data_IF_155870424866
#
_entry.id   IF_155870424866
#
_cell.length_a   1.000
_cell.length_b   1.000
_cell.length_c   1.000
_cell.angle_alpha   90.00
_cell.angle_beta   90.00
_cell.angle_gamma   90.00
#
_symmetry.space_group_name_H-M   'P 1'
#
loop_
_entity.id
_entity.type
_entity.pdbx_description
1 polymer ?
#
# COMPACT_ATOMS: atom_id res chain seq x y z
N UNK A 1 24.83 -10.32 39.32
CA UNK A 1 23.00 -9.79 38.92
C UNK A 1 23.83 -9.76 37.72
N UNK A 2 23.54 -10.62 36.83
CA UNK A 2 23.71 -11.00 35.17
C UNK A 2 22.49 -10.67 34.59
N UNK A 3 22.35 -9.13 34.14
CA UNK A 3 21.08 -9.29 33.08
C UNK A 3 20.88 -10.28 31.89
N UNK A 4 19.87 -10.79 31.41
CA UNK A 4 19.86 -11.25 30.24
C UNK A 4 20.02 -10.45 29.02
N UNK A 5 20.80 -11.05 28.30
CA UNK A 5 20.91 -10.39 26.95
C UNK A 5 20.01 -10.58 26.18
N UNK A 6 19.43 -9.92 25.39
CA UNK A 6 18.14 -9.55 24.50
C UNK A 6 18.81 -10.65 23.08
N UNK A 7 18.00 -12.33 23.37
CA UNK A 7 17.92 -12.92 22.30
C UNK A 7 17.75 -12.38 20.67
N UNK A 8 18.46 -12.30 20.25
CA UNK A 8 18.17 -11.64 18.59
C UNK A 8 16.69 -12.14 17.91
N UNK A 9 15.85 -11.52 17.71
CA UNK A 9 14.22 -11.42 17.16
C UNK A 9 14.92 -12.34 15.67
N UNK A 10 16.56 -12.52 15.02
CA UNK A 10 16.63 -12.81 13.90
C UNK A 10 16.26 -14.51 13.59
N UNK A 11 16.60 -15.23 14.33
CA UNK A 11 16.32 -16.33 14.56
C UNK A 11 14.90 -17.23 14.61
N UNK A 12 13.56 -16.04 15.47
CA UNK A 12 12.72 -16.54 15.22
C UNK A 12 11.78 -16.15 13.91
N UNK A 13 11.83 -15.11 13.45
CA UNK A 13 11.18 -14.81 12.06
C UNK A 13 11.58 -16.31 10.68
N UNK A 14 12.31 -16.81 11.12
CA UNK A 14 12.19 -18.00 9.93
C UNK A 14 11.57 -19.03 10.11
N UNK A 15 11.48 -19.41 11.54
CA UNK A 15 10.89 -20.52 11.59
C UNK A 15 9.39 -20.42 11.33
N UNK A 16 8.41 -19.28 11.07
CA UNK A 16 7.13 -18.33 11.43
C UNK A 16 6.80 -17.92 10.75
N UNK A 17 7.82 -18.29 9.44
CA UNK A 17 7.39 -17.81 7.79
C UNK A 17 6.45 -18.65 6.69
N UNK A 18 5.88 -18.18 5.85
CA UNK A 18 5.23 -19.49 4.69
C UNK A 18 6.04 -18.27 3.48
N UNK A 19 6.13 -19.01 2.40
CA UNK A 19 6.57 -18.34 1.06
C UNK A 19 5.42 -18.77 0.18
N UNK A 20 4.70 -17.47 -0.18
CA UNK A 20 3.38 -17.54 -1.41
C UNK A 20 4.14 -17.16 -2.44
N UNK A 21 3.31 -17.41 -3.37
CA UNK A 21 3.63 -16.97 -4.89
C UNK A 21 2.18 -16.10 -5.14
N UNK A 22 2.99 -14.93 -5.99
CA UNK A 22 1.95 -13.69 -6.51
C UNK A 22 2.19 -13.44 -7.74
N UNK A 23 1.59 -13.03 -8.71
CA UNK A 23 1.25 -12.96 -10.33
C UNK A 23 1.91 -13.50 -10.35
N UNK A 24 0.94 -14.48 -10.48
CA UNK A 24 1.17 -16.47 -11.17
C UNK A 24 3.04 -16.84 -11.10
N UNK A 25 2.88 -16.37 -9.84
CA UNK A 25 4.39 -17.49 -9.51
C UNK A 25 5.44 -16.82 -10.06
N UNK A 26 5.50 -15.40 -10.47
CA UNK A 26 6.56 -14.27 -11.11
C UNK A 26 7.23 -13.24 -9.69
N UNK A 27 6.00 -13.72 -8.45
CA UNK A 27 6.78 -12.81 -7.46
C UNK A 27 6.50 -13.54 -6.43
N UNK A 28 7.75 -14.34 -5.46
CA UNK A 28 7.81 -14.83 -4.44
C UNK A 28 8.03 -13.99 -3.03
N UNK A 29 6.94 -14.54 -2.15
CA UNK A 29 7.35 -13.73 -0.40
C UNK A 29 7.36 -14.25 0.52
N UNK A 30 8.24 -14.24 1.32
CA UNK A 30 8.24 -14.91 2.39
C UNK A 30 7.27 -13.73 3.51
N UNK A 31 6.28 -14.56 4.21
CA UNK A 31 5.56 -13.67 4.98
C UNK A 31 5.05 -14.24 6.30
N UNK A 32 5.11 -14.23 7.16
CA UNK A 32 4.26 -14.36 8.79
C UNK A 32 3.77 -15.18 8.56
N UNK A 33 3.00 -16.00 9.47
CA UNK A 33 2.25 -17.30 9.56
C UNK A 33 1.03 -16.39 10.35
N UNK A 34 1.01 -15.70 11.10
CA UNK A 34 0.08 -14.86 11.58
C UNK A 34 0.14 -13.31 11.51
N UNK A 35 -0.62 -12.51 11.90
CA UNK A 35 -0.79 -11.04 11.81
C UNK A 35 -0.97 -10.42 10.19
N UNK A 36 -0.91 -9.72 9.86
CA UNK A 36 -1.03 -8.65 8.44
C UNK A 36 -0.03 -9.64 7.67
N UNK A 37 -1.02 -9.95 6.77
CA UNK A 37 -0.50 -10.94 5.56
C UNK A 37 -0.98 -9.70 4.09
N UNK A 38 -0.13 -9.99 2.93
CA UNK A 38 0.05 -9.12 2.09
C UNK A 38 -1.40 -10.03 0.93
N UNK A 39 -1.98 -9.53 0.39
CA UNK A 39 -2.93 -10.69 -0.38
C UNK A 39 -3.95 -9.48 -1.29
N UNK A 40 -4.87 -9.83 -2.09
CA UNK A 40 -5.36 -9.17 -3.19
C UNK A 40 -5.26 -7.60 -3.32
N UNK A 41 -5.15 -6.56 -2.19
CA UNK A 41 -5.01 -5.12 -1.63
C UNK A 41 -3.78 -4.85 -2.38
N UNK A 42 -3.07 -5.60 -1.99
CA UNK A 42 -1.57 -5.57 -1.86
C UNK A 42 -1.52 -5.38 -3.49
N UNK A 43 -1.99 -6.48 -4.58
CA UNK A 43 -1.94 -7.03 -5.93
C UNK A 43 -2.70 -5.64 -7.04
N UNK A 44 -3.75 -5.24 -6.48
CA UNK A 44 -4.74 -4.11 -7.06
C UNK A 44 -4.03 -3.01 -6.84
N UNK A 45 -3.42 -2.14 -5.87
CA UNK A 45 -2.72 -1.33 -5.50
C UNK A 45 -1.35 -1.15 -6.44
N UNK A 46 -0.49 -2.08 -6.80
CA UNK A 46 0.36 -2.11 -7.65
C UNK A 46 -0.18 -2.31 -8.90
N UNK A 47 -1.32 -2.71 -9.32
CA UNK A 47 -1.77 -2.48 -10.56
C UNK A 47 -2.69 -1.66 -11.21
N UNK A 48 -3.03 -0.90 -10.51
CA UNK A 48 -3.29 0.63 -10.13
C UNK A 48 -1.85 1.67 -10.11
N UNK A 49 -0.87 1.54 -9.57
CA UNK A 49 0.12 2.54 -9.35
C UNK A 49 0.95 2.49 -11.11
N UNK A 50 0.66 3.99 -11.61
CA UNK A 50 1.45 4.27 -12.79
C UNK A 50 2.44 4.49 -13.17
N UNK A 51 3.71 3.65 -11.93
CA UNK A 51 5.13 4.18 -12.31
C UNK A 51 5.36 3.59 -13.59
N UNK A 52 7.07 4.68 -14.28
CA UNK A 52 6.93 4.49 -15.55
C UNK A 52 9.02 4.13 -15.10
N UNK A 53 9.43 3.61 -16.52
CA UNK A 53 11.29 3.54 -16.30
C UNK A 53 11.64 4.46 -15.62
N UNK A 54 12.74 4.73 -15.19
CA UNK A 54 13.44 5.97 -14.56
C UNK A 54 12.46 6.40 -12.96
N UNK A 55 11.39 6.44 -12.80
CA UNK A 55 10.57 6.53 -11.52
C UNK A 55 11.48 6.39 -10.57
N UNK A 56 11.23 7.22 -9.46
CA UNK A 56 11.77 7.12 -7.84
C UNK A 56 10.08 7.11 -7.55
N UNK A 57 9.96 5.33 -7.05
CA UNK A 57 8.39 4.67 -6.56
C UNK A 57 9.12 4.78 -5.15
N UNK A 58 7.78 5.04 -4.17
CA UNK A 58 8.08 4.57 -3.27
C UNK A 58 6.66 3.92 -2.30
N UNK A 59 6.55 3.09 -1.39
CA UNK A 59 5.80 2.17 -1.00
C UNK A 59 5.92 2.47 0.19
N UNK A 60 4.56 3.24 0.84
CA UNK A 60 4.30 3.33 2.59
C UNK A 60 3.96 2.01 3.31
N UNK A 61 4.47 2.16 4.53
CA UNK A 61 4.10 0.92 4.96
C UNK A 61 4.11 -0.27 4.19
N UNK A 62 5.36 -0.36 4.07
CA UNK A 62 5.15 -1.84 2.39
C UNK A 62 5.51 -3.29 3.36
N UNK A 63 5.65 -3.37 4.54
CA UNK A 63 5.23 -4.73 4.99
C UNK A 63 5.92 -5.76 4.71
N UNK A 64 5.85 -6.68 3.93
CA UNK A 64 6.68 -7.70 3.31
C UNK A 64 7.13 -6.72 2.12
N UNK A 65 6.81 -5.72 1.59
CA UNK A 65 7.42 -5.12 0.16
C UNK A 65 6.20 -5.55 -0.68
N UNK A 66 5.10 -6.40 -0.72
CA UNK A 66 4.69 -6.98 -2.00
C UNK A 66 4.11 -5.80 -2.63
N UNK A 67 3.33 -4.80 -2.30
CA UNK A 67 2.75 -3.72 -3.59
C UNK A 67 4.23 -2.93 -4.22
N UNK A 68 4.82 -2.47 -3.71
CA UNK A 68 6.11 -2.18 -4.49
C UNK A 68 7.12 -3.15 -5.44
N UNK A 69 7.41 -4.49 -4.35
CA UNK A 69 7.87 -5.40 -5.49
C UNK A 69 7.47 -5.69 -6.71
N UNK A 70 5.71 -5.84 -6.53
CA UNK A 70 4.68 -6.37 -7.64
C UNK A 70 4.93 -4.76 -8.75
N UNK A 71 4.95 -3.54 -8.04
CA UNK A 71 5.36 -2.46 -9.20
C UNK A 71 6.95 -2.77 -9.99
N UNK A 72 8.37 -3.03 -9.16
CA UNK A 72 9.23 -3.42 -9.79
C UNK A 72 8.92 -4.46 -10.39
N UNK A 73 8.44 -5.66 -10.42
CA UNK A 73 8.05 -6.68 -11.15
C UNK A 73 7.62 -6.37 -12.69
N UNK A 74 6.39 -5.38 -12.36
CA UNK A 74 5.59 -5.07 -13.91
C UNK A 74 6.74 -3.57 -14.63
N UNK A 75 7.06 -2.96 -14.30
CA UNK A 75 8.18 -2.02 -14.53
C UNK A 75 9.53 -1.66 -14.52
N UNK A 76 9.93 -2.43 -15.38
CA UNK A 76 11.82 -2.22 -15.05
C UNK A 76 12.07 -0.75 -14.82
N UNK A 77 13.54 -0.53 -14.59
CA UNK A 77 14.36 0.12 -13.95
C UNK A 77 13.81 1.38 -13.28
N UNK A 78 12.62 1.22 -12.74
CA UNK A 78 12.68 1.76 -11.05
C UNK A 78 13.46 2.16 -9.93
N UNK A 79 13.48 3.29 -9.44
CA UNK A 79 14.06 3.19 -8.08
C UNK A 79 12.91 2.87 -7.13
N UNK A 80 12.83 1.57 -6.56
CA UNK A 80 12.16 1.18 -5.79
C UNK A 80 12.53 1.58 -4.21
N UNK A 81 11.98 2.11 -3.10
CA UNK A 81 12.17 2.75 -1.63
C UNK A 81 11.01 2.03 -0.77
N UNK A 82 11.39 1.22 -0.20
CA UNK A 82 10.19 0.44 0.69
C UNK A 82 10.61 1.61 2.26
N UNK A 83 9.73 1.59 2.78
CA UNK A 83 9.49 2.23 4.24
C UNK A 83 8.44 1.25 5.08
N UNK A 84 8.93 1.08 5.97
CA UNK A 84 7.83 0.26 7.07
C UNK A 84 8.93 0.58 8.67
N UNK A 85 7.18 0.66 9.51
CA UNK A 85 8.37 0.95 10.74
C UNK A 85 8.49 -0.55 11.35
N UNK A 86 7.79 -1.54 11.09
CA UNK A 86 8.00 -2.98 12.30
C UNK A 86 9.53 -3.65 11.19
N UNK A 87 10.77 -3.20 12.20
CA UNK A 87 12.03 -3.82 11.48
C UNK A 87 11.76 -5.09 10.90
N UNK A 88 11.33 -5.98 11.84
CA UNK A 88 11.17 -7.30 11.61
C UNK A 88 10.93 -7.50 9.96
N UNK A 89 9.20 -7.08 9.63
CA UNK A 89 8.76 -6.85 8.10
C UNK A 89 9.62 -6.26 7.16
N UNK A 90 10.53 -4.84 7.48
CA UNK A 90 11.45 -4.60 6.70
C UNK A 90 12.53 -5.11 6.61
N UNK A 91 13.15 -5.89 7.20
CA UNK A 91 14.15 -7.29 6.63
C UNK A 91 13.28 -8.13 5.73
N UNK A 92 12.07 -8.79 6.50
CA UNK A 92 11.21 -9.85 5.10
C UNK A 92 11.66 -8.74 3.89
N UNK A 93 11.08 -7.39 4.07
CA UNK A 93 10.79 -6.92 2.81
C UNK A 93 12.10 -6.89 1.24
N UNK A 94 13.32 -6.33 2.47
CA UNK A 94 14.77 -6.88 1.90
C UNK A 94 14.99 -7.71 1.23
N UNK A 95 14.70 -9.11 2.09
CA UNK A 95 14.76 -10.82 2.07
C UNK A 95 14.31 -10.82 0.50
N UNK A 96 13.04 -10.74 0.29
CA UNK A 96 11.81 -10.50 -0.71
C UNK A 96 12.52 -10.08 -2.09
N UNK A 97 12.97 -8.70 -1.89
CA UNK A 97 13.69 -7.71 -2.67
C UNK A 97 14.98 -8.69 -3.35
N UNK A 98 15.53 -9.34 -2.48
CA UNK A 98 17.11 -10.14 -3.31
C UNK A 98 16.28 -11.08 -3.26
N UNK A 99 15.78 -11.87 -2.73
CA UNK A 99 15.43 -13.04 -3.16
C UNK A 99 14.54 -13.37 -4.92
N UNK A 100 13.98 -12.03 -5.14
CA UNK A 100 13.01 -12.00 -6.27
C UNK A 100 14.09 -11.90 -7.35
N UNK A 101 15.20 -11.05 -7.10
CA UNK A 101 16.37 -9.87 -8.22
C UNK A 101 15.85 -8.62 -8.34
N UNK A 102 15.26 -8.09 -7.03
CA UNK A 102 14.58 -6.55 -7.56
C UNK A 102 15.39 -5.81 -6.64
N UNK A 103 16.10 -4.74 -7.06
CA UNK A 103 16.68 -3.68 -6.36
C UNK A 103 16.04 -2.64 -6.22
N UNK A 104 15.58 -3.26 -4.33
CA UNK A 104 15.08 -1.81 -3.28
C UNK A 104 15.95 -1.38 -2.37
N UNK A 105 15.55 -0.12 -2.22
CA UNK A 105 16.04 0.63 -0.78
C UNK A 105 15.11 0.28 0.63
N UNK A 106 15.54 -0.02 1.66
CA UNK A 106 14.20 -0.33 2.19
C UNK A 106 14.78 0.44 3.75
N UNK A 107 13.97 1.21 3.98
CA UNK A 107 14.19 1.73 5.42
C UNK A 107 13.17 1.38 6.52
N UNK A 108 13.35 1.19 7.88
CA UNK A 108 12.72 1.44 8.89
C UNK A 108 12.38 2.26 9.52
N UNK A 109 11.34 3.22 9.20
CA UNK A 109 10.85 4.89 9.74
C UNK A 109 9.38 4.56 9.78
N UNK A 110 8.79 5.52 10.50
CA UNK A 110 7.59 5.52 10.67
C UNK A 110 7.29 6.96 9.56
N UNK A 111 5.79 6.56 9.13
CA UNK A 111 5.33 7.38 7.98
C UNK A 111 5.34 8.70 8.69
N UNK A 112 4.53 9.01 9.95
CA UNK A 112 4.46 10.01 10.37
C UNK A 112 5.67 10.43 11.24
N UNK A 113 6.75 10.24 10.81
CA UNK A 113 7.83 10.84 11.35
C UNK A 113 8.30 12.53 10.65
N UNK A 114 8.64 13.27 10.94
CA UNK A 114 9.43 14.65 10.18
C UNK A 114 10.25 14.58 9.13
N UNK A 115 10.06 15.63 8.58
CA UNK A 115 11.35 16.12 7.54
C UNK A 115 12.47 15.76 7.55
N UNK A 116 13.05 15.37 8.80
CA UNK A 116 14.51 15.53 9.20
C UNK A 116 14.58 13.75 9.13
N UNK A 117 13.99 13.06 9.59
CA UNK A 117 13.53 11.37 9.36
C UNK A 117 13.89 10.93 7.82
N UNK A 118 12.77 11.81 7.12
CA UNK A 118 12.35 11.10 6.05
C UNK A 118 13.78 11.67 5.26
N UNK A 119 14.87 12.81 5.27
CA UNK A 119 15.51 13.38 4.77
C UNK A 119 16.70 12.40 4.98
N UNK A 120 16.66 11.95 6.08
CA UNK A 120 18.01 11.01 6.50
C UNK A 120 18.07 9.53 5.49
N UNK A 121 16.39 9.08 5.87
CA UNK A 121 16.64 8.28 4.79
C UNK A 121 16.37 8.29 3.17
N UNK A 122 17.11 9.42 2.55
CA UNK A 122 16.90 9.71 1.52
C UNK A 122 15.57 10.12 1.00
N UNK A 123 14.67 10.52 1.82
CA UNK A 123 13.26 10.75 0.82
C UNK A 123 12.87 12.54 1.04
N UNK A 124 14.32 13.23 0.62
CA UNK A 124 13.83 14.31 0.91
C UNK A 124 12.41 15.04 -0.01
N UNK A 125 11.41 16.49 0.98
CA UNK A 125 11.10 16.80 -0.42
C UNK A 125 10.63 16.71 -1.19
N UNK A 126 9.96 16.57 -2.40
CA UNK A 126 9.82 16.46 -3.79
C UNK A 126 11.00 15.58 -4.35
N UNK A 127 11.39 14.52 -3.80
CA UNK A 127 11.92 13.27 -4.30
C UNK A 127 11.16 11.91 -5.14
N UNK A 128 10.02 11.92 -4.96
CA UNK A 128 9.64 10.94 -5.12
C UNK A 128 8.73 11.39 -6.71
N UNK A 129 8.41 10.42 -8.02
CA UNK A 129 7.54 10.69 -8.93
C UNK A 129 6.14 9.65 -8.69
N UNK A 130 6.30 9.05 -7.55
CA UNK A 130 5.37 7.86 -7.44
C UNK A 130 5.28 7.74 -5.27
N UNK A 131 4.03 7.79 -5.23
CA UNK A 131 4.05 6.84 -3.75
C UNK A 131 2.77 5.79 -4.17
N UNK A 132 2.94 5.22 -3.29
CA UNK A 132 1.44 3.88 -3.30
C UNK A 132 1.71 3.71 -1.85
N UNK A 133 0.64 3.78 -1.14
CA UNK A 133 0.23 3.11 0.70
C UNK A 133 -0.92 2.65 0.61
N UNK A 134 -0.77 1.65 1.18
CA UNK A 134 -2.04 0.77 1.86
C UNK A 134 -2.29 1.06 3.29
N UNK A 135 -2.52 2.12 4.25
CA UNK A 135 -2.15 2.64 5.18
C UNK A 135 -3.48 1.66 6.22
N UNK A 136 -3.02 1.56 7.35
CA UNK A 136 -3.75 0.58 8.33
C UNK A 136 -4.70 1.26 9.02
N UNK A 137 -5.76 0.33 8.50
CA UNK A 137 -7.28 0.98 8.87
C UNK A 137 -7.57 -0.20 9.81
N UNK A 138 -8.36 0.25 11.64
CA UNK A 138 -9.05 -0.36 12.00
C UNK A 138 -10.57 -1.26 11.49
N UNK A 139 -10.26 -2.50 11.39
CA UNK A 139 -11.63 -2.99 10.72
C UNK A 139 -12.65 -3.51 12.34
N UNK A 140 -13.39 -2.45 12.51
CA UNK A 140 -14.19 -3.11 13.89
C UNK A 140 -14.89 -4.35 13.95
N UNK A 141 -14.56 -5.04 12.73
CA UNK A 141 -15.25 -6.46 12.81
C UNK A 141 -13.98 -7.07 13.45
N UNK A 142 -12.99 -6.82 13.70
CA UNK A 142 -11.86 -7.55 14.54
C UNK A 142 -11.87 -7.74 15.75
N UNK A 143 -12.28 -6.39 16.08
CA UNK A 143 -11.65 -5.75 17.83
C UNK A 143 -13.66 -6.18 18.22
N UNK A 144 -13.32 -7.21 19.47
CA UNK A 144 -14.63 -7.65 20.19
C UNK A 144 -13.91 -6.71 21.40
N UNK A 145 -14.09 -5.11 21.08
CA UNK A 145 -14.36 -4.98 22.73
C UNK A 145 -16.31 -3.55 22.23
N UNK A 146 -16.61 -3.65 23.72
CA UNK A 146 -17.88 -2.72 23.65
C UNK A 146 -18.17 -1.83 22.29
N UNK A 147 -19.23 -1.45 21.60
CA UNK A 147 -19.59 -1.05 20.59
C UNK A 147 -19.04 0.08 20.16
N UNK A 148 -19.60 1.03 21.54
CA UNK A 148 -20.08 2.40 20.87
C UNK A 148 -18.62 3.33 20.82
N UNK A 149 -18.25 3.09 22.34
CA UNK A 149 -16.93 4.39 22.62
C UNK A 149 -15.64 3.76 21.54
N UNK A 150 -15.11 2.68 21.60
CA UNK A 150 -14.61 1.76 21.01
C UNK A 150 -14.03 2.05 19.29
N UNK A 151 -15.96 2.61 18.88
CA UNK A 151 -15.98 2.60 17.66
C UNK A 151 -15.33 4.19 17.12
N UNK A 152 -15.70 4.76 18.06
CA UNK A 152 -15.35 6.59 18.26
C UNK A 152 -13.98 6.47 17.84
N UNK A 153 -13.04 5.86 18.90
CA UNK A 153 -12.03 5.86 19.51
C UNK A 153 -11.33 5.44 17.87
N UNK A 154 -11.64 4.29 17.32
CA UNK A 154 -10.57 3.59 16.37
C UNK A 154 -11.28 4.33 15.02
N UNK A 155 -12.09 4.94 15.12
CA UNK A 155 -12.67 5.85 13.93
C UNK A 155 -11.83 6.95 14.15
N UNK A 156 -11.36 8.25 14.80
CA UNK A 156 -10.34 9.23 15.19
C UNK A 156 -9.15 8.87 14.84
N UNK A 157 -8.60 7.78 15.49
CA UNK A 157 -7.44 7.22 14.67
C UNK A 157 -7.11 6.91 13.88
N UNK A 158 -8.26 6.27 13.07
CA UNK A 158 -7.95 5.96 11.51
C UNK A 158 -7.61 7.19 11.06
N UNK A 159 -8.89 8.49 11.01
CA UNK A 159 -8.55 9.39 10.51
C UNK A 159 -7.54 10.67 10.45
N UNK A 160 -6.52 10.34 11.46
CA UNK A 160 -5.70 11.00 12.37
C UNK A 160 -4.26 10.29 11.30
N UNK A 161 -4.30 9.09 11.03
CA UNK A 161 -3.46 8.28 10.49
C UNK A 161 -3.79 8.11 8.95
N UNK A 162 -4.65 8.76 8.41
CA UNK A 162 -4.84 8.71 7.09
C UNK A 162 -4.09 10.69 6.54
N UNK A 163 -4.52 11.46 7.24
CA UNK A 163 -4.49 12.00 6.92
C UNK A 163 -2.61 12.27 7.12
N UNK A 164 -2.37 12.06 8.29
CA UNK A 164 -0.68 11.81 8.60
C UNK A 164 -0.03 11.73 7.12
N UNK A 165 -0.55 10.46 6.66
CA UNK A 165 -0.28 9.36 5.77
C UNK A 165 0.04 10.57 4.54
N UNK A 166 -1.25 10.86 3.79
CA UNK A 166 -1.37 11.39 3.06
C UNK A 166 -0.69 12.95 2.69
N UNK A 167 -0.51 13.78 4.09
CA UNK A 167 0.57 14.76 3.95
C UNK A 167 2.15 14.38 4.29
N UNK A 168 2.22 13.31 4.47
CA UNK A 168 4.14 12.76 4.14
C UNK A 168 4.23 12.56 2.71
N UNK A 169 2.83 11.76 1.98
CA UNK A 169 3.10 11.64 0.72
C UNK A 169 2.97 12.86 -0.18
N UNK A 170 2.47 13.64 0.07
CA UNK A 170 2.31 15.47 -0.31
C UNK A 170 3.72 15.92 -0.46
N UNK A 171 4.36 15.65 1.02
CA UNK A 171 5.76 16.62 1.41
C UNK A 171 6.84 15.70 0.13
N UNK A 172 6.74 13.85 0.17
CA UNK A 172 7.33 13.41 -0.64
C UNK A 172 7.67 13.70 -2.18
N UNK A 173 6.02 13.35 -2.68
CA UNK A 173 6.06 13.55 -4.05
C UNK A 173 6.37 14.90 -4.55
N UNK A 174 7.14 14.76 -5.94
CA UNK A 174 7.08 15.76 -6.95
C UNK A 174 5.85 16.65 -6.82
N UNK A 175 5.85 17.97 -7.87
CA UNK A 175 4.86 18.72 -8.12
C UNK A 175 4.32 17.75 -9.77
N UNK A 176 3.43 17.63 -9.29
CA UNK A 176 2.96 16.64 -10.39
C UNK A 176 2.65 15.22 -10.52
N UNK A 177 3.97 14.63 -9.46
CA UNK A 177 3.64 13.10 -8.95
C UNK A 177 2.58 12.24 -8.54
N UNK A 178 2.48 11.19 -8.28
CA UNK A 178 1.22 10.40 -8.37
C UNK A 178 1.14 9.60 -6.67
N UNK A 179 -0.12 9.74 -6.42
CA UNK A 179 -0.33 9.30 -5.71
C UNK A 179 -0.86 8.01 -5.69
N UNK A 180 -0.99 6.77 -5.27
CA UNK A 180 -1.54 5.76 -5.46
C UNK A 180 -2.34 5.27 -4.34
N UNK A 181 -3.72 5.22 -4.01
CA UNK A 181 -4.12 4.41 -2.25
C UNK A 181 -4.77 4.15 -2.24
N UNK A 182 -4.93 2.59 -2.04
CA UNK A 182 -5.96 1.91 -1.47
C UNK A 182 -6.95 2.22 0.16
N UNK A 183 -8.40 2.06 0.15
CA UNK A 183 -8.71 2.26 1.04
C UNK A 183 -10.49 1.62 1.60
N UNK A 184 -10.72 1.67 2.96
CA UNK A 184 -12.28 1.28 2.65
C UNK A 184 -13.11 2.15 2.32
N UNK A 185 -14.08 1.44 1.49
CA UNK A 185 -15.06 2.44 0.80
C UNK A 185 -15.92 2.93 1.38
N UNK A 186 -16.27 2.91 2.79
CA UNK A 186 -17.09 3.54 3.46
C UNK A 186 -16.49 4.81 4.10
N UNK A 187 -15.17 4.97 4.35
CA UNK A 187 -14.56 5.74 4.64
C UNK A 187 -13.86 7.29 3.20
N UNK A 188 -14.94 6.88 2.18
CA UNK A 188 -14.85 7.95 1.13
C UNK A 188 -14.92 9.30 1.69
N UNK A 189 -15.16 9.48 2.68
CA UNK A 189 -15.84 10.95 3.05
C UNK A 189 -13.83 11.46 3.74
N UNK A 190 -13.75 10.36 4.26
CA UNK A 190 -12.36 11.00 4.87
C UNK A 190 -11.19 10.98 3.94
N UNK A 191 -11.25 10.03 2.98
CA UNK A 191 -10.27 9.94 2.23
C UNK A 191 -10.18 11.41 0.76
N UNK A 192 -11.46 11.83 0.81
CA UNK A 192 -11.48 12.88 0.16
C UNK A 192 -11.62 14.52 0.56
N UNK A 193 -11.46 14.75 2.20
CA UNK A 193 -11.06 15.66 3.30
C UNK A 193 -9.31 15.64 3.03
N UNK A 194 -9.01 14.84 2.90
CA UNK A 194 -7.59 14.70 3.53
C UNK A 194 -6.83 14.98 1.99
N UNK A 195 -7.61 14.78 0.97
CA UNK A 195 -6.83 15.00 -0.43
C UNK A 195 -7.31 16.09 -0.85
N UNK A 196 -8.08 16.77 -0.60
CA UNK A 196 -8.70 18.91 -0.95
C UNK A 196 -7.18 19.37 -0.58
N UNK A 197 -6.49 18.89 0.48
CA UNK A 197 -5.34 19.59 0.76
C UNK A 197 -4.00 19.66 -0.31
N UNK A 198 -4.49 19.47 -1.67
CA UNK A 198 -3.29 19.64 -2.90
C UNK A 198 -2.86 18.89 -3.53
N UNK A 199 -3.54 18.04 -3.28
CA UNK A 199 -4.01 16.86 -4.61
C UNK A 199 -5.04 17.42 -5.31
N UNK A 200 -5.10 16.95 -6.61
CA UNK A 200 -6.25 16.48 -7.46
C UNK A 200 -6.30 15.94 -8.46
N UNK A 201 -6.96 16.55 -9.80
CA UNK A 201 -7.49 15.35 -10.68
C UNK A 201 -7.26 13.56 -10.56
N UNK A 202 -8.47 13.46 -9.28
CA UNK A 202 -8.38 12.08 -8.83
C UNK A 202 -9.45 11.62 -9.55
N UNK A 203 -8.54 9.94 -9.79
CA UNK A 203 -9.17 8.83 -10.23
C UNK A 203 -9.72 7.75 -9.60
N UNK A 204 -11.14 7.59 -9.48
CA UNK A 204 -11.61 6.36 -8.09
C UNK A 204 -12.01 5.12 -8.70
N UNK A 205 -11.48 4.64 -8.43
CA UNK A 205 -11.86 3.19 -8.67
C UNK A 205 -12.71 1.98 -7.54
N UNK A 206 -14.03 1.99 -7.30
CA UNK A 206 -14.57 1.16 -6.46
C UNK A 206 -14.62 -0.41 -6.34
N UNK A 207 -13.97 -0.88 -5.64
CA UNK A 207 -13.65 -2.32 -5.48
C UNK A 207 -14.90 -2.99 -5.18
N UNK A 208 -15.76 -4.06 -5.54
CA UNK A 208 -16.60 -4.91 -4.84
C UNK A 208 -16.31 -6.25 -4.78
N UNK A 209 -16.63 -7.10 -3.89
CA UNK A 209 -16.76 -8.57 -3.52
C UNK A 209 -17.62 -9.11 -4.36
N UNK A 210 -18.98 -8.87 -4.61
CA UNK A 210 -19.81 -9.24 -5.53
C UNK A 210 -20.51 -8.43 -6.15
N UNK A 211 -21.14 -8.58 -7.18
CA UNK A 211 -22.37 -7.67 -8.25
C UNK A 211 -23.18 -7.54 -7.34
N UNK A 212 -23.30 -6.01 -7.47
CA UNK A 212 -24.99 -5.62 -6.95
C UNK A 212 -24.73 -5.55 -5.32
N UNK A 213 -23.38 -5.87 -4.75
CA UNK A 213 -23.10 -5.80 -3.19
C UNK A 213 -22.04 -4.29 -3.30
N UNK A 214 -22.44 -3.61 -1.85
CA UNK A 214 -21.36 -2.22 -1.71
C UNK A 214 -20.02 -1.93 -1.80
N UNK A 215 -19.46 -1.43 -2.76
CA UNK A 215 -18.15 -1.29 -2.78
C UNK A 215 -17.34 -2.00 -1.29
N UNK A 216 -16.29 -2.30 -1.06
CA UNK A 216 -15.74 -2.77 -0.08
C UNK A 216 -13.87 -1.89 -0.27
N UNK A 217 -13.58 -1.81 -1.27
CA UNK A 217 -12.55 -1.12 -1.18
C UNK A 217 -12.34 0.33 -2.31
N UNK A 218 -11.80 1.23 -2.39
CA UNK A 218 -11.81 2.49 -2.76
C UNK A 218 -10.17 2.06 -3.16
N UNK A 219 -9.75 2.47 -4.67
CA UNK A 219 -8.52 2.67 -5.27
C UNK A 219 -8.56 4.13 -5.64
N UNK A 220 -7.71 4.54 -5.32
CA UNK A 220 -7.74 6.50 -5.76
C UNK A 220 -6.59 6.46 -6.34
N UNK A 221 -6.33 7.33 -7.31
CA UNK A 221 -4.98 8.16 -7.83
C UNK A 221 -5.25 9.57 -7.49
N UNK A 222 -4.60 10.27 -7.17
CA UNK A 222 -4.67 11.66 -7.13
C UNK A 222 -3.47 12.10 -7.65
N UNK A 223 -3.00 12.97 -8.05
CA UNK A 223 -1.85 14.30 -8.79
C UNK A 223 -1.81 14.99 -7.54
N UNK A 224 -0.15 15.06 -6.98
CA UNK A 224 0.11 16.65 -6.61
C UNK A 224 -0.29 17.56 -7.44
N UNK A 225 -0.90 19.00 -7.15
CA UNK A 225 -1.56 20.18 -7.49
C UNK A 225 -1.44 19.64 -8.60
N UNK A 226 -2.39 19.03 -9.29
CA UNK A 226 -3.53 18.34 -10.18
C UNK A 226 -4.76 19.23 -10.38
N UNK A 227 -5.20 19.26 -11.24
CA UNK A 227 -6.10 20.51 -11.31
C UNK A 227 -7.20 20.02 -12.13
N UNK A 228 -7.10 18.62 -12.85
CA UNK A 228 -8.10 17.94 -13.93
C UNK A 228 -9.84 17.76 -13.15
N UNK A 229 -11.07 17.19 -13.41
CA UNK A 229 -11.96 17.12 -12.87
C UNK A 229 -11.74 15.89 -12.36
N UNK A 230 -12.24 15.07 -11.06
CA UNK A 230 -12.38 14.12 -10.66
C UNK A 230 -13.40 13.06 -11.41
N UNK A 231 -12.58 11.85 -11.56
CA UNK A 231 -12.83 10.85 -12.41
C UNK A 231 -13.63 9.44 -11.40
N UNK A 232 -14.79 9.29 -11.70
CA UNK A 232 -15.60 7.91 -10.95
C UNK A 232 -15.48 7.01 -12.19
N UNK A 233 -14.82 6.03 -11.92
CA UNK A 233 -14.64 4.79 -12.85
C UNK A 233 -15.84 3.78 -12.18
N UNK A 234 -15.80 2.85 -13.57
CA UNK A 234 -17.23 1.38 -13.12
C UNK A 234 -16.19 0.58 -12.23
N UNK A 235 -17.05 0.14 -11.29
CA UNK A 235 -16.80 -0.54 -10.50
C UNK A 235 -15.69 -2.08 -10.60
N UNK A 236 -14.71 -2.15 -9.65
CA UNK A 236 -14.31 -3.94 -10.10
C UNK A 236 -14.75 -5.21 -9.01
N UNK A 237 -15.52 -5.73 -9.85
CA UNK A 237 -15.75 -7.33 -9.28
C UNK A 237 -14.85 -8.20 -8.88
N UNK A 238 -14.71 -8.94 -7.70
CA UNK A 238 -13.74 -8.97 -6.96
C UNK A 238 -13.99 -10.65 -7.84
N UNK A 239 -15.27 -11.41 -7.66
CA UNK A 239 -16.35 -12.12 -8.10
C UNK A 239 -17.37 -11.63 -9.15
N UNK A 240 -17.68 -12.62 -9.80
CA UNK A 240 -18.73 -13.01 -10.89
C UNK A 240 -20.33 -13.53 -9.99
N UNK A 241 -21.53 -13.34 -10.90
CA UNK A 241 -22.81 -13.86 -10.15
C UNK A 241 -22.83 -14.82 -9.55
N UNK A 242 -21.45 -16.15 -10.15
CA UNK A 242 -21.79 -17.05 -9.74
C UNK A 242 -21.00 -17.53 -8.34
N UNK A 243 -20.21 -16.38 -7.57
CA UNK A 243 -18.91 -16.47 -6.69
C UNK A 243 -17.84 -16.84 -7.32
N UNK A 244 -17.83 -16.92 -8.46
CA UNK A 244 -16.44 -17.50 -8.95
C UNK A 244 -15.36 -16.24 -8.97
N UNK A 245 -13.88 -15.97 -8.85
CA UNK A 245 -13.36 -14.88 -9.45
C UNK A 245 -13.49 -14.41 -10.62
N UNK A 246 -13.81 -13.31 -10.76
CA UNK A 246 -13.43 -12.30 -12.26
C UNK A 246 -12.49 -12.48 -12.96
N UNK A 247 -12.88 -13.41 -13.93
CA UNK A 247 -11.35 -13.28 -15.20
C UNK A 247 -10.81 -12.04 -15.77
N UNK A 248 -10.61 -10.79 -15.03
CA UNK A 248 -9.85 -9.41 -15.01
C UNK A 248 -9.35 -9.63 -14.00
N UNK A 249 -9.98 -9.45 -12.53
CA UNK A 249 -9.15 -10.00 -11.41
C UNK A 249 -8.01 -10.84 -11.02
N UNK A 250 -8.13 -12.10 -12.45
CA UNK A 250 -7.25 -13.09 -11.84
C UNK A 250 -6.38 -12.89 -12.81
N UNK A 251 -6.36 -11.98 -13.97
CA UNK A 251 -5.45 -11.54 -15.20
C UNK A 251 -4.69 -10.58 -14.26
N UNK A 252 -4.95 -9.38 -13.69
CA UNK A 252 -4.37 -8.70 -12.75
C UNK A 252 -3.40 -9.62 -11.23
N UNK A 253 -4.09 -10.49 -10.67
CA UNK A 253 -2.92 -11.14 -10.36
C UNK A 253 -2.64 -12.31 -10.43
N UNK A 254 -2.68 -12.26 -11.91
CA UNK A 254 -1.58 -13.39 -12.67
C UNK A 254 -0.04 -12.46 -13.11
N UNK A 255 -0.36 -10.79 -12.73
CA UNK A 255 0.17 -9.97 -13.33
C UNK A 255 0.03 -9.15 -14.64
N UNK A 256 -1.22 -9.77 -15.81
CA UNK A 256 -0.99 -9.43 -16.77
C UNK A 256 -1.99 -8.19 -17.27
N UNK A 257 -2.30 -7.82 -16.32
CA UNK A 257 -3.27 -6.24 -15.97
C UNK A 257 -3.08 -5.21 -15.28
N UNK A 258 -3.39 -3.93 -15.81
CA UNK A 258 -3.26 -2.91 -15.11
C UNK A 258 -4.75 -1.95 -14.82
N UNK A 259 -4.89 -1.62 -13.55
CA UNK A 259 -6.14 -1.01 -13.47
C UNK A 259 -5.81 0.90 -13.63
N UNK A 260 -7.03 1.25 -13.92
CA UNK A 260 -7.30 2.46 -13.85
C UNK A 260 -5.64 2.98 -15.35
N UNK A 261 -6.04 2.55 -16.30
CA UNK A 261 -5.31 3.35 -17.80
C UNK A 261 -4.43 4.79 -17.50
N UNK A 262 -3.40 4.42 -17.54
CA UNK A 262 -2.56 6.23 -17.84
C UNK A 262 -3.17 6.82 -18.57
N UNK A 263 -3.20 7.87 -17.84
CA UNK A 263 -3.85 9.58 -18.45
C UNK A 263 -2.56 9.50 -19.51
#
# INVERSE_FOLDING_TARGET
MTEPQGESREGFIEAECTQDAFLGGQLRLRQPRSGHRAGHDAMLLAAATPARSGDRVVDFGAGVGAAGLAVARRVADIRLVLVEIDAALAQLARGNASSNAIVADTFVLDVSAGIEAFTAAGLAPDSADVVLMNPPFNDPARHRASPDKAREIAHVATEATLDTWIHAARRTLKSGGVLTLIWRADGIAEVLAALDRGFGSLAILPVHGEPAAPAIRLIIRAIKGGKAPTRLYAGLMLNDERGAPNERVQEILAGKGVLLGLP
#
